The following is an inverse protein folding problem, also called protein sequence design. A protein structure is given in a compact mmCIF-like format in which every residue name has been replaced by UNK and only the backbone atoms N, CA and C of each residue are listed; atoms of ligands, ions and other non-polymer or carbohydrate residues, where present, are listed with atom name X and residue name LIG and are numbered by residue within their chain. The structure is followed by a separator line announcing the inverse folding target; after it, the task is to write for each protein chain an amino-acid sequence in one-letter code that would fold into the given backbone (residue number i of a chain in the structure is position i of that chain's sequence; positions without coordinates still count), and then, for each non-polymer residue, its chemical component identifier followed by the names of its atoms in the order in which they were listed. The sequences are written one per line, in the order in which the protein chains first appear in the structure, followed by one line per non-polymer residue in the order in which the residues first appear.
data_IF_117833833052
#
_entry.id   IF_117833833052
#
_cell.length_a   1.000
_cell.length_b   1.000
_cell.length_c   1.000
_cell.angle_alpha   90.00
_cell.angle_beta   90.00
_cell.angle_gamma   90.00
#
_symmetry.space_group_name_H-M   'P 1'
#
loop_
_entity.id
_entity.type
_entity.pdbx_description
1 polymer ?
#
# COMPACT_ATOMS: atom_id res chain seq x y z
N UNK A 1 1.45 -15.09 -17.54
CA UNK A 1 2.96 -14.72 -17.28
C UNK A 1 3.16 -13.48 -16.77
N UNK A 2 3.59 -13.19 -15.44
CA UNK A 2 3.81 -11.92 -14.74
C UNK A 2 5.16 -11.66 -15.18
N UNK A 3 5.20 -10.93 -14.94
CA UNK A 3 6.74 -10.05 -15.75
C UNK A 3 7.47 -9.65 -14.32
N UNK A 4 8.54 -10.25 -14.19
CA UNK A 4 9.48 -9.89 -13.03
C UNK A 4 10.20 -8.33 -13.80
N UNK A 5 10.30 -7.67 -12.26
CA UNK A 5 10.72 -6.33 -12.22
C UNK A 5 11.94 -6.22 -12.79
N UNK A 6 12.24 -5.82 -13.90
CA UNK A 6 13.65 -5.58 -14.60
C UNK A 6 13.99 -3.78 -13.43
N UNK A 7 15.50 -3.80 -13.00
CA UNK A 7 15.85 -2.55 -12.82
C UNK A 7 16.10 -1.21 -13.73
N UNK A 8 15.87 -1.95 -14.83
CA UNK A 8 15.36 -0.65 -16.06
C UNK A 8 14.05 0.51 -15.63
N UNK A 9 13.22 -0.90 -15.13
CA UNK A 9 11.70 -0.47 -15.12
C UNK A 9 11.46 0.15 -13.50
N UNK A 10 12.34 -0.33 -12.47
CA UNK A 10 12.45 0.39 -11.20
C UNK A 10 13.15 1.75 -11.10
N UNK A 11 13.95 1.91 -12.17
CA UNK A 11 14.98 2.98 -11.76
C UNK A 11 13.65 4.26 -12.78
N UNK A 12 13.05 3.66 -13.79
CA UNK A 12 12.86 5.00 -14.89
C UNK A 12 11.45 5.37 -14.60
N UNK A 13 10.17 4.08 -13.87
CA UNK A 13 9.05 4.09 -14.15
C UNK A 13 8.96 4.02 -12.42
N UNK A 14 9.29 3.36 -11.54
CA UNK A 14 8.81 3.09 -10.30
C UNK A 14 8.83 4.53 -9.14
N UNK A 15 10.68 4.28 -8.96
CA UNK A 15 11.21 4.82 -8.71
C UNK A 15 10.53 6.66 -8.66
N UNK A 16 10.88 7.21 -9.67
CA UNK A 16 10.32 8.54 -9.77
C UNK A 16 8.70 8.48 -9.67
N UNK A 17 7.80 7.65 -10.16
CA UNK A 17 6.40 7.71 -9.39
C UNK A 17 6.09 7.75 -8.09
N UNK A 18 7.25 6.66 -7.20
CA UNK A 18 7.35 6.37 -5.69
C UNK A 18 8.01 8.02 -4.65
N UNK A 19 8.68 8.80 -5.68
CA UNK A 19 8.84 10.62 -5.39
C UNK A 19 7.95 11.19 -5.51
N UNK A 20 7.16 11.16 -6.69
CA UNK A 20 5.95 11.97 -6.81
C UNK A 20 5.14 11.72 -5.91
N UNK A 21 4.76 10.37 -5.88
CA UNK A 21 3.83 9.56 -4.78
C UNK A 21 4.27 10.23 -3.48
N UNK A 22 5.81 10.45 -2.94
CA UNK A 22 5.80 10.99 -1.34
C UNK A 22 5.54 12.41 -1.39
N UNK A 23 6.09 13.06 -2.52
CA UNK A 23 5.86 14.59 -2.20
C UNK A 23 4.24 14.61 -2.43
N UNK A 24 3.71 14.05 -3.02
CA UNK A 24 1.75 14.14 -3.05
C UNK A 24 1.51 14.00 -1.36
N UNK A 25 1.88 13.16 -0.83
CA UNK A 25 1.74 12.66 0.50
C UNK A 25 1.78 14.02 1.58
N UNK A 26 3.21 14.50 0.83
CA UNK A 26 3.97 15.44 2.06
C UNK A 26 3.37 17.03 1.99
N UNK A 27 2.95 17.45 0.94
CA UNK A 27 1.91 18.07 0.31
C UNK A 27 0.67 18.23 0.69
N UNK A 28 -0.48 16.83 0.52
CA UNK A 28 -1.53 17.40 1.08
C UNK A 28 -1.43 17.16 2.69
N UNK A 29 -0.63 16.65 3.23
CA UNK A 29 -0.45 16.66 4.63
C UNK A 29 0.15 18.13 5.51
N UNK A 30 1.00 18.42 4.43
CA UNK A 30 1.63 19.59 5.42
C UNK A 30 0.96 21.33 5.24
N UNK A 31 0.46 21.07 3.45
CA UNK A 31 -0.23 22.58 3.06
C UNK A 31 -1.10 22.65 3.38
N UNK A 32 -2.44 21.66 2.77
CA UNK A 32 -3.36 21.30 3.05
C UNK A 32 -4.40 20.97 4.18
N UNK A 33 -3.68 20.04 4.96
CA UNK A 33 -4.08 19.44 6.54
C UNK A 33 -5.08 18.22 6.25
N UNK A 34 -4.50 17.65 5.25
CA UNK A 34 -5.76 16.83 4.13
C UNK A 34 -4.72 15.68 4.87
N UNK A 35 -5.50 14.50 5.15
CA UNK A 35 -4.72 13.30 5.32
C UNK A 35 -5.43 12.09 4.34
N UNK A 36 -4.15 11.96 3.56
CA UNK A 36 -4.50 11.36 2.11
C UNK A 36 -4.62 10.08 2.35
N UNK A 37 -4.95 9.75 3.31
CA UNK A 37 -4.27 7.81 3.59
C UNK A 37 -3.10 7.52 3.42
N UNK A 38 -3.23 6.23 2.80
CA UNK A 38 -2.30 5.47 3.26
C UNK A 38 -1.74 5.27 1.50
N UNK A 39 -0.87 6.45 0.97
CA UNK A 39 0.07 6.36 -0.38
C UNK A 39 1.03 5.12 -0.47
N UNK A 40 1.76 5.36 0.47
CA UNK A 40 2.66 4.20 -0.05
C UNK A 40 2.15 2.69 -0.11
N UNK A 41 1.01 2.17 0.87
CA UNK A 41 0.68 1.19 0.89
C UNK A 41 0.14 0.42 -0.42
N UNK A 42 -0.37 1.93 -1.13
CA UNK A 42 -1.69 1.62 -2.32
C UNK A 42 -0.81 1.58 -3.15
N UNK A 43 0.37 2.64 -3.49
CA UNK A 43 1.37 2.41 -4.22
C UNK A 43 1.57 0.69 -4.60
N UNK A 44 2.25 0.13 -3.17
CA UNK A 44 2.53 -0.70 -3.01
C UNK A 44 1.73 -2.23 -3.93
N UNK A 45 0.15 -1.83 -3.02
CA UNK A 45 -0.64 -2.66 -4.28
C UNK A 45 -0.70 -2.65 -5.28
N UNK A 46 -0.29 -1.81 -5.77
CA UNK A 46 -0.08 -1.40 -7.36
C UNK A 46 0.52 -2.02 -7.92
N UNK A 47 1.47 -1.74 -7.85
CA UNK A 47 2.87 -2.46 -8.30
C UNK A 47 2.60 -4.11 -8.30
N UNK A 48 2.30 -4.02 -7.05
CA UNK A 48 2.14 -5.88 -6.41
C UNK A 48 0.72 -6.30 -7.44
N UNK A 49 0.19 -5.39 -8.44
CA UNK A 49 -0.78 -6.11 -9.22
C UNK A 49 -0.33 -6.24 -10.81
N UNK A 50 0.61 -5.73 -11.10
CA UNK A 50 1.64 -5.38 -12.80
C UNK A 50 2.60 -6.88 -12.76
N UNK A 51 3.51 -6.87 -11.60
CA UNK A 51 4.66 -7.35 -11.46
C UNK A 51 4.74 -8.74 -10.78
N UNK A 52 5.45 -9.50 -11.00
CA UNK A 52 5.72 -10.96 -10.40
C UNK A 52 6.87 -10.43 -9.23
N UNK A 53 6.71 -11.60 -8.43
CA UNK A 53 7.50 -12.17 -7.35
C UNK A 53 8.98 -12.21 -7.89
N UNK A 54 10.17 -11.00 -8.06
CA UNK A 54 11.36 -11.33 -8.37
C UNK A 54 11.60 -10.84 -6.96
N UNK A 55 13.46 -10.90 -7.16
CA UNK A 55 13.94 -10.76 -5.84
C UNK A 55 14.41 -8.92 -5.76
N UNK A 56 14.65 -8.67 -6.66
CA UNK A 56 14.55 -7.08 -7.19
C UNK A 56 12.95 -6.51 -5.92
N UNK A 57 11.96 -7.00 -6.76
CA UNK A 57 11.13 -6.43 -5.59
C UNK A 57 10.49 -6.77 -4.29
N UNK A 58 10.78 -7.89 -3.63
CA UNK A 58 11.07 -7.49 -1.91
C UNK A 58 11.76 -6.97 -1.62
N UNK A 59 13.33 -6.96 -2.24
CA UNK A 59 14.54 -5.80 -1.65
C UNK A 59 13.64 -4.88 -1.50
N UNK A 60 12.60 -3.78 -2.76
CA UNK A 60 11.58 -2.98 -2.98
C UNK A 60 10.93 -2.83 -1.86
N UNK A 61 9.96 -3.52 -1.37
CA UNK A 61 8.75 -3.93 -0.59
C UNK A 61 9.26 -3.52 0.88
N UNK A 62 10.62 -4.09 0.96
CA UNK A 62 11.52 -4.28 2.35
C UNK A 62 11.80 -2.48 2.50
N UNK A 63 12.26 -1.62 1.82
CA UNK A 63 12.76 -0.30 1.53
C UNK A 63 11.20 0.32 1.67
N UNK A 64 10.05 -0.12 1.23
CA UNK A 64 8.92 0.23 1.30
C UNK A 64 8.44 0.37 2.46
N UNK A 65 8.66 -1.13 3.51
CA UNK A 65 8.07 -0.69 4.79
C UNK A 65 8.79 -0.61 5.92
N UNK A 66 10.20 0.08 5.42
CA UNK A 66 10.90 0.93 6.28
C UNK A 66 10.51 2.24 5.89
N UNK A 67 9.99 3.10 5.11
CA UNK A 67 9.41 3.94 4.58
C UNK A 67 8.15 4.50 5.28
N UNK A 68 7.36 3.40 5.21
CA UNK A 68 5.62 4.00 5.69
C UNK A 68 6.61 3.42 7.47
N UNK A 69 7.14 3.09 8.04
CA UNK A 69 7.78 2.75 9.18
C UNK A 69 8.25 4.08 10.20
N UNK A 70 8.37 4.97 8.86
CA UNK A 70 9.24 6.20 9.71
C UNK A 70 8.49 7.57 10.50
N UNK A 71 7.07 7.07 10.22
CA UNK A 71 5.77 7.43 11.32
C UNK A 71 5.59 6.92 12.70
N UNK A 72 6.18 5.73 12.58
CA UNK A 72 6.39 4.41 14.02
C UNK A 72 7.64 4.21 14.30
N UNK A 73 8.21 4.92 15.02
CA UNK A 73 9.17 4.11 15.79
C UNK A 73 9.15 2.97 16.22
N UNK A 74 10.06 2.37 16.45
CA UNK A 74 10.21 0.89 16.94
C UNK A 74 9.60 -0.22 16.53
N UNK A 75 8.75 -0.04 15.14
CA UNK A 75 8.08 -0.93 14.54
C UNK A 75 8.62 -1.45 13.29
N UNK A 76 9.64 -0.91 12.89
CA UNK A 76 10.14 -0.77 11.64
C UNK A 76 10.02 -1.96 10.57
N UNK A 77 10.60 -3.47 11.68
CA UNK A 77 10.86 -4.59 11.38
C UNK A 77 9.31 -5.33 11.24
N UNK A 78 8.36 -4.96 12.05
CA UNK A 78 7.04 -5.62 11.70
C UNK A 78 6.34 -5.17 10.21
N UNK A 79 6.69 -3.65 10.02
CA UNK A 79 6.02 -2.86 8.71
C UNK A 79 7.10 -3.73 7.48
N UNK A 80 8.27 -4.18 7.26
CA UNK A 80 8.85 -4.69 6.31
C UNK A 80 8.54 -5.43 6.40
N UNK A 81 8.37 -6.56 7.42
CA UNK A 81 8.06 -8.18 7.40
C UNK A 81 6.56 -8.29 6.78
N UNK A 82 5.68 -7.61 7.15
CA UNK A 82 4.39 -7.03 6.59
C UNK A 82 4.25 -7.37 5.25
N UNK A 83 4.85 -6.04 4.50
CA UNK A 83 5.34 -5.39 3.58
C UNK A 83 5.32 -6.90 2.52
N UNK A 84 6.78 -7.76 2.54
CA UNK A 84 7.30 -8.96 2.32
C UNK A 84 6.12 -9.69 2.42
N UNK A 85 5.45 -10.15 3.64
CA UNK A 85 4.52 -11.00 3.43
C UNK A 85 2.74 -10.32 2.62
N UNK A 86 2.89 -9.69 2.21
CA UNK A 86 1.99 -9.05 1.51
C UNK A 86 2.22 -9.56 -0.13
N UNK A 87 3.73 -9.21 -0.30
CA UNK A 87 4.34 -9.86 -1.65
C UNK A 87 3.68 -11.43 -1.75
N UNK A 88 4.15 -11.90 -0.81
CA UNK A 88 3.87 -13.30 -1.11
C UNK A 88 2.55 -14.08 -0.96
N UNK A 89 1.52 -13.16 -0.54
CA UNK A 89 0.72 -13.75 -0.21
C UNK A 89 -0.42 -13.34 -1.41
N UNK A 90 0.13 -11.95 -2.14
CA UNK A 90 -0.46 -11.78 -3.40
C UNK A 90 -0.20 -12.85 -4.38
N UNK A 91 1.37 -12.99 -4.74
CA UNK A 91 1.68 -13.95 -5.74
C UNK A 91 1.20 -15.24 -5.73
N UNK A 92 0.80 -15.54 -4.08
CA UNK A 92 0.07 -16.87 -3.98
C UNK A 92 -1.05 -16.81 -4.68
N UNK A 93 -2.26 -15.83 -3.93
CA UNK A 93 -3.24 -15.79 -4.52
C UNK A 93 -3.46 -15.74 -5.75
N UNK A 94 -2.94 -15.44 -6.58
CA UNK A 94 -2.38 -14.87 -8.31
C UNK A 94 -2.63 -16.49 -8.45
N UNK A 95 -2.54 -17.62 -8.06
CA UNK A 95 -2.94 -18.96 -8.62
C UNK A 95 -4.04 -19.35 -8.02
N UNK A 96 -4.34 -18.62 -7.37
CA UNK A 96 -6.26 -19.17 -6.93
C UNK A 96 -7.30 -18.22 -7.29
N UNK A 97 -7.09 -17.30 -7.34
CA UNK A 97 -7.50 -16.02 -8.02
C UNK A 97 -7.26 -15.30 -9.15
N UNK A 98 -8.42 -15.77 -10.24
CA UNK A 98 -8.25 -14.97 -11.92
C UNK A 98 -8.34 -13.69 -11.66
N UNK A 99 -6.96 -13.28 -11.33
CA UNK A 99 -5.97 -11.50 -11.25
C UNK A 99 -6.62 -11.34 -12.62
N UNK A 100 -7.14 -11.85 -13.87
CA UNK A 100 -7.51 -11.25 -14.86
C UNK A 100 -8.56 -10.28 -14.81
N UNK A 101 -9.61 -10.51 -13.85
CA UNK A 101 -11.10 -9.52 -13.83
C UNK A 101 -10.37 -8.54 -13.07
N UNK A 102 -11.20 -7.63 -12.99
CA UNK A 102 -11.20 -6.17 -12.36
C UNK A 102 -11.87 -6.40 -11.05
N UNK A 103 -12.68 -7.28 -11.23
CA UNK A 103 -13.44 -7.46 -9.80
C UNK A 103 -12.72 -7.82 -8.88
N UNK A 104 -11.86 -9.21 -8.55
CA UNK A 104 -11.07 -9.74 -8.33
C UNK A 104 -9.86 -9.52 -7.90
N UNK A 105 -9.11 -7.96 -8.33
CA UNK A 105 -8.61 -7.58 -8.70
C UNK A 105 -8.93 -6.15 -7.19
N UNK A 106 -10.02 -5.96 -7.03
CA UNK A 106 -10.80 -4.93 -6.66
C UNK A 106 -10.91 -5.82 -4.63
N UNK A 107 -11.61 -6.88 -4.90
CA UNK A 107 -11.69 -7.38 -3.75
C UNK A 107 -10.49 -7.75 -3.11
N UNK A 108 -9.43 -8.08 -3.96
CA UNK A 108 -8.15 -8.56 -3.23
C UNK A 108 -7.49 -6.85 -2.54
N UNK A 109 -7.60 -5.89 -3.50
CA UNK A 109 -6.78 -4.37 -2.80
C UNK A 109 -7.88 -4.22 -1.63
N UNK A 110 -9.27 -4.51 -1.66
CA UNK A 110 -9.85 -4.24 -0.40
C UNK A 110 -9.50 -4.82 0.77
N UNK A 111 -9.48 -6.40 0.80
CA UNK A 111 -9.12 -6.85 1.63
C UNK A 111 -7.73 -6.53 2.40
N UNK A 112 -6.83 -6.22 1.49
CA UNK A 112 -5.26 -5.61 1.63
C UNK A 112 -5.38 -4.63 2.70
N UNK A 113 -6.04 -3.49 2.21
CA UNK A 113 -5.88 -2.52 3.20
C UNK A 113 -7.25 -2.84 4.12
N UNK A 114 -8.14 -3.27 4.38
CA UNK A 114 -8.82 -4.02 5.52
C UNK A 114 -7.37 -4.30 6.66
N UNK A 115 -6.79 -5.53 5.68
CA UNK A 115 -5.91 -6.34 6.63
C UNK A 115 -4.64 -5.50 7.36
N UNK A 116 -4.92 -4.08 6.58
CA UNK A 116 -3.39 -3.44 7.20
C UNK A 116 -4.15 -2.20 7.97
N UNK A 117 -5.02 -1.88 7.76
CA UNK A 117 -5.87 -0.93 8.88
C UNK A 117 -5.73 -1.78 10.06
N UNK A 118 -6.34 -2.90 10.19
CA UNK A 118 -6.13 -3.66 11.73
C UNK A 118 -4.98 -3.87 12.08
N UNK A 119 -3.89 -4.14 11.06
CA UNK A 119 -2.28 -3.83 11.85
C UNK A 119 -1.92 -2.99 12.50
N UNK A 120 -2.35 -1.61 11.62
CA UNK A 120 -2.85 -0.44 12.31
C UNK A 120 -3.41 0.16 13.64
N UNK A 121 -4.09 -0.69 13.31
CA UNK A 121 -4.87 -0.57 14.90
C UNK A 121 -4.24 -1.21 16.10
N UNK A 122 -3.91 -2.62 16.15
CA UNK A 122 -3.29 -3.06 16.77
C UNK A 122 -1.69 -2.78 17.16
N UNK A 123 -1.24 -2.14 16.06
CA UNK A 123 -0.07 -1.06 16.84
C UNK A 123 -0.42 0.04 17.52
N UNK A 124 -2.18 0.82 17.24
CA UNK A 124 -2.08 1.86 17.69
C UNK A 124 -2.08 1.69 19.41
N UNK A 125 -3.50 0.67 19.78
CA UNK A 125 -4.08 0.60 20.77
C UNK A 125 -2.15 -0.16 21.53
N UNK A 126 -1.63 -1.17 21.07
CA UNK A 126 -0.74 -1.67 22.09
C UNK A 126 0.19 -0.44 22.71
N UNK A 127 -0.33 0.91 21.49
CA UNK A 127 0.53 1.70 22.19
C UNK A 127 -0.22 2.96 23.14
N UNK A 128 -1.30 2.86 23.21
CA UNK A 128 -2.55 3.48 23.52
C UNK A 128 -2.94 3.44 25.36
N UNK A 129 -2.05 4.13 25.87
CA UNK A 129 -2.60 4.26 27.52
C UNK A 129 -3.68 4.83 27.78
N UNK A 130 -4.86 5.21 27.09
CA UNK A 130 -5.99 5.87 27.36
C UNK A 130 -7.34 4.80 27.04
N UNK A 131 -8.36 5.75 28.51
CA UNK A 131 -9.58 5.57 28.15
C UNK A 131 -10.30 5.30 26.77
N UNK A 132 -11.01 4.27 26.87
CA UNK A 132 -12.09 4.24 25.68
C UNK A 132 -12.95 4.19 25.49
N UNK A 133 -13.54 5.79 25.02
CA UNK A 133 -15.08 5.95 25.11
C UNK A 133 -15.74 6.14 23.62
N UNK A 134 -17.09 5.87 23.32
CA UNK A 134 -17.91 6.01 22.70
C UNK A 134 -17.27 7.09 21.31
N UNK A 135 -17.48 7.90 21.86
CA UNK A 135 -16.88 9.27 21.39
C UNK A 135 -15.75 9.01 20.25
N UNK A 136 -14.84 8.29 21.13
CA UNK A 136 -13.61 7.89 20.63
C UNK A 136 -13.85 6.98 19.55
N UNK A 137 -14.49 5.63 19.57
CA UNK A 137 -14.58 4.73 18.93
C UNK A 137 -15.88 5.44 17.45
N UNK A 138 -16.31 6.35 17.66
CA UNK A 138 -17.36 6.80 16.65
C UNK A 138 -16.18 7.64 15.92
N UNK A 139 -15.45 8.05 16.29
CA UNK A 139 -14.05 8.79 15.38
C UNK A 139 -13.62 8.09 14.89
N UNK A 140 -12.70 6.89 15.59
CA UNK A 140 -11.80 6.09 14.67
C UNK A 140 -12.55 5.45 13.81
N UNK A 141 -14.11 4.66 13.63
CA UNK A 141 -14.66 4.67 12.61
C UNK A 141 -14.54 5.08 11.40
N UNK A 142 -14.99 6.59 11.49
CA UNK A 142 -15.35 7.52 10.37
C UNK A 142 -13.92 7.55 9.84
N UNK A 143 -13.06 7.82 11.11
CA UNK A 143 -11.24 8.04 10.31
C UNK A 143 -11.26 6.65 9.35
N UNK A 144 -11.38 5.64 9.78
CA UNK A 144 -11.41 4.17 9.28
C UNK A 144 -12.16 4.79 7.83
N UNK A 145 -13.52 4.29 7.99
CA UNK A 145 -13.89 4.73 6.23
C UNK A 145 -12.92 5.27 5.46
N UNK A 146 -12.67 7.10 6.05
CA UNK A 146 -12.22 8.23 5.07
C UNK A 146 -10.21 7.08 4.81
N UNK A 147 -9.86 6.60 5.78
CA UNK A 147 -9.12 6.05 5.20
C UNK A 147 -8.98 4.89 4.30
N UNK A 148 -9.70 3.84 4.32
CA UNK A 148 -10.38 3.00 3.50
C UNK A 148 -10.63 3.50 2.08
N UNK A 149 -11.45 4.46 2.23
CA UNK A 149 -11.60 5.08 0.73
C UNK A 149 -10.80 5.73 -0.03
N UNK A 150 -10.18 6.99 0.84
CA UNK A 150 -8.74 7.36 0.29
C UNK A 150 -7.56 6.39 -0.41
N UNK A 151 -7.57 5.56 0.67
CA UNK A 151 -6.27 4.43 0.00
C UNK A 151 -6.29 3.53 -0.60
N UNK A 152 -7.98 3.10 -1.03
CA UNK A 152 -8.57 2.66 -2.18
C UNK A 152 -8.12 3.50 -4.13
N UNK A 153 -9.05 4.87 -3.27
CA UNK A 153 -9.08 5.94 -4.81
C UNK A 153 -7.51 6.06 -4.93
N UNK A 154 -6.51 5.92 -4.51
CA UNK A 154 -4.93 5.91 -4.24
C UNK A 154 -4.76 4.91 -5.21
N UNK A 155 -5.02 3.46 -4.64
CA UNK A 155 -4.63 2.45 -5.39
C UNK A 155 -5.30 2.00 -6.84
N UNK A 156 -6.39 2.67 -7.30
CA UNK A 156 -6.99 2.81 -7.92
C UNK A 156 -6.30 3.71 -9.50
N UNK A 157 -5.97 4.98 -8.92
CA UNK A 157 -4.92 6.03 -9.48
C UNK A 157 -3.55 5.44 -9.86
N UNK A 158 -2.63 5.12 -8.86
CA UNK A 158 -1.63 4.16 -9.53
C UNK A 158 -1.40 2.95 -10.23
N UNK A 159 -3.01 2.03 -10.21
CA UNK A 159 -3.67 1.01 -10.81
C UNK A 159 -3.45 1.85 -12.75
N UNK A 160 -3.85 3.01 -12.75
CA UNK A 160 -4.38 3.00 -14.27
C UNK A 160 -2.84 4.39 -14.57
N UNK A 161 -1.82 4.87 -13.60
CA UNK A 161 -1.01 4.96 -14.56
C UNK A 161 0.11 4.04 -14.74
N UNK A 162 0.40 3.27 -13.76
CA UNK A 162 1.19 2.42 -13.74
C UNK A 162 0.83 1.15 -14.82
N UNK A 163 -0.97 1.22 -15.06
CA UNK A 163 -0.63 0.60 -16.59
C UNK A 163 -1.01 1.26 -17.88
N UNK A 164 -0.50 2.63 -17.78
CA UNK A 164 -0.16 3.14 -19.13
C UNK A 164 1.33 2.64 -19.08
N UNK A 165 1.76 2.57 -18.44
CA UNK A 165 3.52 2.81 -18.37
C UNK A 165 4.11 0.54 -18.81
N UNK A 166 3.63 0.08 -18.00
CA UNK A 166 4.10 -1.40 -17.67
C UNK A 166 3.17 -1.91 -18.44
N UNK A 167 1.75 -2.05 -19.03
CA UNK A 167 1.24 -2.67 -19.95
C UNK A 167 1.43 -2.38 -21.25
N UNK A 168 2.01 -0.99 -21.82
CA UNK A 168 2.60 -0.57 -22.90
C UNK A 168 3.46 -1.63 -23.53
N UNK A 169 4.24 -2.51 -23.06
CA UNK A 169 5.74 -2.90 -23.40
C UNK A 169 4.82 -4.70 -23.69
N UNK A 170 3.54 -4.75 -24.33
CA UNK A 170 3.04 -6.35 -25.42
C UNK A 170 3.36 -5.98 -26.74
#
# INVERSE_FOLDING_TARGET
MGLTINIKELLRIILPLLILALFIKSYMSSFILFYPGDIIFAFTLAILTFRNSGILLYIFLFFLGLLESLDFLGIEIFLSTYFIFLGIFLNHSRKYFAFERLESKIAVWFLSIFSFLILRFVIYFYKLNTFVDRLFILNLALKSFFYISTTFLWVLVFYKILGLFLYKEV
#
